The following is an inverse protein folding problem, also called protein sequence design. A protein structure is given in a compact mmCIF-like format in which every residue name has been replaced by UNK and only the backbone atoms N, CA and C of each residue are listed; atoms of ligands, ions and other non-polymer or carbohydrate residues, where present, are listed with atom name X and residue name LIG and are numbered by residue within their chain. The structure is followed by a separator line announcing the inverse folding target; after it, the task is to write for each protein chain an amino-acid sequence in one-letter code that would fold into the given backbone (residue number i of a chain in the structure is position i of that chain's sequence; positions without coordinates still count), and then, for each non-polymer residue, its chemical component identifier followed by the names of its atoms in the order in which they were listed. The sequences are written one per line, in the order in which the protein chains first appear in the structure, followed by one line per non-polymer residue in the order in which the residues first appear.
data_IF_341709570025
#
_entry.id   IF_341709570025
#
_cell.length_a   1.000
_cell.length_b   1.000
_cell.length_c   1.000
_cell.angle_alpha   90.00
_cell.angle_beta   90.00
_cell.angle_gamma   90.00
#
_symmetry.space_group_name_H-M   'P 1'
#
loop_
_entity.id
_entity.type
_entity.pdbx_description
1 polymer ?
#
# COMPACT_ATOMS: atom_id res chain seq x y z
N UNK A 1 -12.66 -4.09 -13.89
CA UNK A 1 -11.71 -3.25 -12.59
C UNK A 1 -11.41 -2.30 -14.06
N UNK A 2 -11.30 -2.25 -15.57
CA UNK A 2 -10.92 -0.96 -16.00
C UNK A 2 -12.00 -0.28 -15.93
N UNK A 3 -13.13 -0.65 -16.49
CA UNK A 3 -14.92 0.40 -16.40
C UNK A 3 -14.59 0.52 -15.03
N UNK A 4 -14.76 0.46 -13.99
CA UNK A 4 -14.73 1.21 -12.86
C UNK A 4 -13.49 2.48 -12.58
N UNK A 5 -12.36 2.32 -12.90
CA UNK A 5 -11.19 2.98 -13.01
C UNK A 5 -11.64 4.36 -13.87
N UNK A 6 -12.33 4.04 -15.44
CA UNK A 6 -12.99 4.83 -16.34
C UNK A 6 -13.91 5.71 -15.62
N UNK A 7 -14.87 5.17 -15.00
CA UNK A 7 -16.47 5.55 -14.57
C UNK A 7 -16.40 5.96 -13.16
N UNK A 8 -15.37 6.45 -12.16
CA UNK A 8 -15.63 6.48 -10.55
C UNK A 8 -17.31 6.95 -10.18
N UNK A 9 -17.98 7.08 -10.85
CA UNK A 9 -19.01 8.02 -10.02
C UNK A 9 -19.98 7.50 -10.43
N UNK A 10 -20.07 6.38 -11.47
CA UNK A 10 -20.92 5.63 -12.06
C UNK A 10 -21.47 4.31 -11.89
N UNK A 11 -20.00 3.78 -11.40
CA UNK A 11 -20.27 2.49 -11.23
C UNK A 11 -19.07 1.73 -10.19
N UNK A 12 -18.11 2.46 -9.89
CA UNK A 12 -17.68 2.08 -8.34
C UNK A 12 -18.33 1.22 -6.92
N UNK A 13 -17.95 0.41 -6.73
CA UNK A 13 -18.28 -0.08 -5.46
C UNK A 13 -17.11 -0.83 -4.69
N UNK A 14 -16.95 -0.19 -3.33
CA UNK A 14 -15.70 -0.78 -2.76
C UNK A 14 -15.58 -2.20 -2.72
N UNK A 15 -16.00 -3.07 -1.86
CA UNK A 15 -16.06 -4.47 -1.95
C UNK A 15 -16.28 -5.11 -3.61
N UNK A 16 -16.96 -4.66 -3.94
CA UNK A 16 -17.26 -5.44 -5.41
C UNK A 16 -15.88 -4.91 -6.70
N UNK A 17 -14.85 -3.77 -6.02
CA UNK A 17 -13.85 -3.32 -6.57
C UNK A 17 -12.42 -4.37 -6.14
N UNK A 18 -12.73 -4.61 -4.55
CA UNK A 18 -11.62 -5.04 -4.32
C UNK A 18 -11.98 -7.09 -4.37
N UNK A 19 -12.56 -6.99 -4.73
CA UNK A 19 -12.90 -8.81 -5.14
C UNK A 19 -12.54 -8.72 -6.67
N UNK A 20 -13.08 -7.90 -7.23
CA UNK A 20 -12.53 -8.29 -8.98
C UNK A 20 -10.87 -8.10 -8.81
N UNK A 21 -10.19 -6.92 -8.16
CA UNK A 21 -8.94 -6.62 -8.60
C UNK A 21 -7.89 -7.63 -7.80
N UNK A 22 -8.62 -8.70 -6.54
CA UNK A 22 -7.48 -9.65 -6.42
C UNK A 22 -7.82 -11.17 -7.10
N UNK A 23 -8.40 -11.20 -8.50
CA UNK A 23 -8.74 -12.07 -9.35
C UNK A 23 -7.74 -11.77 -10.67
N UNK A 24 -7.39 -10.71 -10.90
CA UNK A 24 -6.78 -10.09 -11.82
C UNK A 24 -5.19 -10.50 -12.14
N UNK A 25 -4.95 -11.58 -12.85
CA UNK A 25 -3.69 -12.39 -12.85
C UNK A 25 -2.54 -10.54 -13.42
N UNK A 26 -3.09 -9.59 -14.09
CA UNK A 26 -1.72 -8.18 -14.60
C UNK A 26 -1.56 -7.47 -13.32
N UNK A 27 -0.25 -7.45 -13.19
CA UNK A 27 0.14 -6.72 -11.83
C UNK A 27 0.31 -5.24 -11.80
N UNK A 28 0.35 -4.87 -13.76
CA UNK A 28 0.51 -3.37 -13.92
C UNK A 28 -1.40 -2.82 -13.56
N UNK A 29 -2.37 -3.36 -13.20
CA UNK A 29 -3.70 -3.27 -13.14
C UNK A 29 -3.54 -2.89 -11.77
N UNK A 30 -2.54 -3.67 -10.72
CA UNK A 30 -2.65 -3.40 -9.00
C UNK A 30 -2.12 -1.79 -8.91
N UNK A 31 -1.09 -0.98 -10.02
CA UNK A 31 -0.62 -0.05 -9.85
C UNK A 31 -1.52 0.69 -10.66
N UNK A 32 -2.14 0.89 -11.63
CA UNK A 32 -3.35 1.27 -11.90
C UNK A 32 -4.54 1.72 -10.78
N UNK A 33 -4.85 0.51 -10.21
CA UNK A 33 -5.93 0.52 -8.93
C UNK A 33 -5.24 1.64 -7.90
N UNK A 34 -4.05 1.49 -7.63
CA UNK A 34 -3.48 2.26 -6.62
C UNK A 34 -3.31 3.78 -6.81
N UNK A 35 -2.96 3.95 -8.26
CA UNK A 35 -3.28 5.48 -8.75
C UNK A 35 -4.87 6.12 -8.34
N UNK A 36 -5.22 5.36 -8.76
CA UNK A 36 -6.68 5.81 -8.70
C UNK A 36 -6.92 5.88 -7.58
N UNK A 37 -6.93 4.98 -5.96
CA UNK A 37 -7.34 5.31 -4.79
C UNK A 37 -6.15 6.18 -4.28
N UNK A 38 -4.87 6.70 -4.12
CA UNK A 38 -4.48 7.48 -4.26
C UNK A 38 -5.27 8.99 -4.53
N UNK A 39 -5.26 9.36 -6.02
CA UNK A 39 -6.04 10.68 -6.68
C UNK A 39 -7.64 10.36 -5.86
N UNK A 40 -8.17 9.71 -5.75
CA UNK A 40 -9.33 9.62 -5.39
C UNK A 40 -10.03 9.27 -4.18
N UNK A 41 -9.75 8.04 -3.28
CA UNK A 41 -10.01 7.53 -2.27
C UNK A 41 -8.97 7.61 -1.50
N UNK A 42 -8.08 8.01 -0.96
CA UNK A 42 -6.95 8.14 -0.22
C UNK A 42 -7.06 7.08 1.24
N UNK A 43 -8.06 7.41 2.16
CA UNK A 43 -8.27 6.65 2.94
C UNK A 43 -8.94 5.37 2.64
N UNK A 44 -9.05 5.11 1.73
CA UNK A 44 -9.24 3.26 1.83
C UNK A 44 -7.79 2.52 0.81
N UNK A 45 -7.08 3.67 0.65
CA UNK A 45 -6.01 2.94 -0.09
C UNK A 45 -4.96 1.88 0.95
N UNK A 46 -4.93 1.60 2.06
CA UNK A 46 -4.29 0.84 2.98
C UNK A 46 -5.21 -0.16 2.73
N UNK A 47 -6.39 -0.30 2.66
CA UNK A 47 -7.36 -1.48 2.79
C UNK A 47 -7.11 -1.93 1.49
N UNK A 48 -7.09 -1.72 0.60
CA UNK A 48 -6.64 -1.80 -0.82
C UNK A 48 -5.45 -2.88 -1.16
N UNK A 49 -4.46 -2.62 -0.32
CA UNK A 49 -3.02 -2.87 -0.66
C UNK A 49 -2.90 -3.58 0.70
N UNK A 50 -3.68 -4.07 1.48
CA UNK A 50 -3.66 -4.88 2.45
C UNK A 50 -4.16 -6.29 1.38
N UNK A 51 -5.02 -5.87 0.73
CA UNK A 51 -5.83 -6.88 -0.01
C UNK A 51 -4.56 -7.49 -1.17
N UNK A 52 -4.12 -6.63 -1.57
CA UNK A 52 -3.18 -6.98 -2.74
C UNK A 52 -1.81 -7.71 -2.38
N UNK A 53 -1.57 -7.39 -0.95
CA UNK A 53 -0.07 -7.52 -0.39
C UNK A 53 0.05 -9.39 -0.33
N UNK A 54 -0.11 -10.25 -0.79
CA UNK A 54 -0.27 -11.65 -1.48
C UNK A 54 0.48 -11.44 -2.52
N UNK A 55 0.29 -10.37 -3.54
CA UNK A 55 0.92 -10.63 -4.51
C UNK A 55 1.39 -9.32 -5.29
N UNK A 56 1.81 -8.79 -4.34
CA UNK A 56 3.11 -7.10 -5.25
C UNK A 56 3.98 -7.65 -4.73
N UNK A 57 4.85 -6.78 -5.13
CA UNK A 57 6.29 -6.59 -5.08
C UNK A 57 6.21 -5.54 -4.11
N UNK A 58 6.65 -5.80 -2.87
CA UNK A 58 6.27 -4.65 -1.59
C UNK A 58 8.04 -3.79 -1.39
N UNK A 59 9.06 -4.24 -2.19
CA UNK A 59 9.93 -3.43 -2.47
C UNK A 59 9.84 -2.65 -3.97
N UNK A 60 9.11 -2.40 -4.87
CA UNK A 60 8.21 -1.81 -6.09
C UNK A 60 7.84 -0.90 -5.54
N UNK A 61 6.53 -1.53 -4.45
CA UNK A 61 5.66 -0.81 -4.07
C UNK A 61 6.25 0.27 -2.87
N UNK A 62 7.56 0.25 -1.75
CA UNK A 62 8.27 1.22 -1.28
C UNK A 62 8.22 2.13 -2.28
N UNK A 63 9.32 1.71 -3.59
CA UNK A 63 10.05 2.76 -3.86
C UNK A 63 9.07 3.79 -4.85
N UNK A 64 7.86 2.91 -5.40
CA UNK A 64 7.03 4.15 -5.59
C UNK A 64 6.09 4.96 -4.95
N UNK A 65 5.98 4.58 -3.42
CA UNK A 65 5.42 5.46 -2.46
C UNK A 65 6.39 6.43 -2.23
N UNK A 66 7.61 6.31 -1.78
CA UNK A 66 8.55 7.27 -1.72
C UNK A 66 8.74 8.20 -2.97
N UNK A 67 8.63 8.08 -4.21
CA UNK A 67 8.95 8.59 -5.42
C UNK A 67 7.50 9.78 -5.62
N UNK A 68 6.81 9.20 -5.00
CA UNK A 68 5.09 10.54 -5.23
C UNK A 68 4.89 11.04 -3.73
N UNK A 69 5.75 11.18 -3.20
CA UNK A 69 5.83 11.43 -1.26
C UNK A 69 4.67 11.11 -0.66
N UNK A 70 4.30 9.76 -0.27
CA UNK A 70 2.80 9.37 0.36
C UNK A 70 3.18 8.63 1.07
N UNK A 71 4.32 7.95 1.36
CA UNK A 71 5.28 6.85 2.28
C UNK A 71 4.49 6.56 3.74
N UNK A 72 4.04 7.97 4.06
CA UNK A 72 3.41 8.32 5.58
C UNK A 72 1.72 7.30 5.34
N UNK A 73 1.29 7.77 4.19
CA UNK A 73 -0.09 7.76 4.06
C UNK A 73 -0.38 6.11 3.96
N UNK A 74 0.73 5.08 3.80
CA UNK A 74 1.18 3.67 3.42
C UNK A 74 1.18 3.05 5.11
N UNK A 75 1.77 3.59 5.70
CA UNK A 75 2.46 3.47 7.43
C UNK A 75 1.65 2.13 7.48
N UNK A 76 0.38 1.92 7.88
CA UNK A 76 -0.62 1.09 8.07
C UNK A 76 -0.06 -0.01 7.35
N UNK A 77 0.11 -0.10 6.00
CA UNK A 77 0.36 -1.18 5.32
C UNK A 77 1.52 -1.97 5.39
N UNK A 78 2.40 -0.66 6.16
CA UNK A 78 4.28 -1.33 6.27
C UNK A 78 4.35 -1.98 7.48
N UNK A 79 3.66 -1.36 8.06
CA UNK A 79 3.58 -2.31 9.63
C UNK A 79 3.29 -3.71 9.14
N UNK A 80 1.74 -4.11 8.41
CA UNK A 80 1.21 -4.78 8.27
C UNK A 80 2.36 -6.23 7.88
N UNK A 81 2.88 -5.80 6.69
CA UNK A 81 3.50 -6.66 5.99
C UNK A 81 5.12 -6.67 6.49
N UNK A 82 5.64 -5.78 7.36
CA UNK A 82 6.66 -6.05 7.97
C UNK A 82 7.47 -7.19 8.72
N UNK A 83 6.46 -8.20 8.86
CA UNK A 83 6.83 -9.56 8.96
C UNK A 83 7.16 -10.62 8.15
N UNK A 84 6.94 -9.89 6.88
CA UNK A 84 8.05 -10.74 5.90
C UNK A 84 9.98 -10.52 5.29
N UNK A 85 9.97 -9.72 6.80
CA UNK A 85 11.63 -9.22 6.34
C UNK A 85 11.88 -8.59 5.63
N UNK A 86 11.16 -7.95 5.08
CA UNK A 86 11.67 -7.24 3.17
C UNK A 86 12.50 -6.01 3.53
N UNK A 87 13.09 -5.53 3.12
CA UNK A 87 14.41 -4.61 3.58
C UNK A 87 14.03 -3.62 3.28
N UNK A 88 13.33 -3.07 1.86
CA UNK A 88 12.89 -1.81 1.58
C UNK A 88 11.45 -1.53 2.57
N UNK A 89 10.73 -2.41 2.74
CA UNK A 89 9.44 -2.25 3.96
C UNK A 89 10.37 -1.88 4.89
N UNK A 90 11.22 -2.62 5.97
CA UNK A 90 11.91 -2.01 7.44
C UNK A 90 12.85 -0.84 7.32
N UNK A 91 13.55 -0.27 5.90
CA UNK A 91 13.97 0.69 5.82
C UNK A 91 12.60 2.09 5.99
N UNK A 92 12.09 2.35 5.16
CA UNK A 92 11.14 2.67 5.00
C UNK A 92 10.40 3.02 5.94
N UNK A 93 9.96 1.72 6.98
CA UNK A 93 9.14 2.44 8.34
C UNK A 93 10.07 2.52 9.24
N UNK A 94 11.01 2.35 9.13
CA UNK A 94 11.89 2.74 10.53
C UNK A 94 12.60 4.55 9.74
N UNK A 95 12.60 4.84 8.73
CA UNK A 95 12.77 6.32 8.18
C UNK A 95 11.45 7.04 8.43
N UNK A 96 10.53 6.56 8.47
CA UNK A 96 9.24 7.22 9.32
C UNK A 96 8.84 7.13 10.71
N UNK A 97 9.59 6.19 11.44
CA UNK A 97 8.91 6.19 12.88
C UNK A 97 10.13 6.58 13.68
N UNK A 98 11.42 7.10 12.85
CA UNK A 98 12.79 8.69 12.77
C UNK A 98 12.03 10.00 12.82
N UNK A 99 11.11 9.99 11.98
CA UNK A 99 11.10 11.25 11.48
C UNK A 99 9.80 11.65 12.70
N UNK A 100 8.76 10.83 13.21
CA UNK A 100 7.69 11.15 13.96
C UNK A 100 8.42 10.88 15.68
N UNK A 101 9.57 10.64 15.32
CA UNK A 101 10.10 10.56 17.10
C UNK A 101 9.37 9.29 17.81
N UNK A 102 9.06 8.55 17.39
CA UNK A 102 8.37 7.02 17.63
C UNK A 102 9.41 5.79 17.98
N UNK A 103 10.10 6.39 18.94
CA UNK A 103 11.47 5.77 19.71
C UNK A 103 10.88 4.28 19.86
N UNK A 104 9.47 4.39 20.55
CA UNK A 104 9.62 2.53 20.99
C UNK A 104 9.19 2.16 19.84
N UNK A 105 8.22 2.26 18.86
CA UNK A 105 7.57 1.89 17.79
C UNK A 105 9.32 1.39 16.98
N UNK A 106 10.08 2.28 16.82
CA UNK A 106 11.20 1.99 15.93
C UNK A 106 12.05 0.65 17.06
N UNK A 107 11.90 0.84 18.46
CA UNK A 107 12.39 -0.51 18.96
C UNK A 107 12.21 -1.80 18.69
N UNK A 108 11.05 -1.82 18.78
CA UNK A 108 9.77 -3.02 18.70
C UNK A 108 10.02 -3.36 16.93
N UNK A 109 10.26 -2.64 15.79
CA UNK A 109 10.49 -2.89 14.59
C UNK A 109 11.72 -3.33 14.65
N UNK A 110 13.22 -2.80 14.79
CA UNK A 110 14.31 -3.55 14.79
C UNK A 110 14.07 -5.02 15.58
N UNK A 111 13.48 -5.04 17.11
CA UNK A 111 14.22 -6.19 17.85
C UNK A 111 12.84 -7.43 17.25
N UNK A 112 12.16 -6.99 16.32
CA UNK A 112 11.50 -8.00 16.06
C UNK A 112 11.97 -8.77 14.41
N UNK A 113 12.97 -8.07 13.46
CA UNK A 113 13.19 -8.13 12.01
C UNK A 113 14.13 -7.58 11.44
#
# INVERSE_FOLDING_TARGET
AVTMMNHPTEAWREGHFKEIITKVANIELYYKAIQFYLDYKPMLLNDLLLVLASRMDHTRAVLYFTKVNHLPLVKSYLRSVQKLNNKAINEALNELLIEEEDFQGLRTSIDAF
#
